data_IF_306999196420
#
_entry.id   IF_306999196420
#
_cell.length_a   1.000
_cell.length_b   1.000
_cell.length_c   1.000
_cell.angle_alpha   90.00
_cell.angle_beta   90.00
_cell.angle_gamma   90.00
#
_symmetry.space_group_name_H-M   'P 1'
#
loop_
_entity.id
_entity.type
_entity.pdbx_description
1 polymer ?
#
# COMPACT_ATOMS: atom_id res chain seq x y z
N UNK A 1 0.10 25.24 59.36
CA UNK A 1 1.45 25.15 58.68
C UNK A 1 0.51 24.00 57.41
N UNK A 2 -0.15 25.14 56.44
CA UNK A 2 -0.79 24.43 55.14
C UNK A 2 -0.04 24.26 54.43
N UNK A 3 0.71 22.81 53.62
CA UNK A 3 1.30 22.61 52.44
C UNK A 3 0.09 22.28 51.21
N UNK A 4 0.38 23.45 50.64
CA UNK A 4 -0.50 23.22 49.21
C UNK A 4 0.50 21.80 48.50
N UNK A 5 -0.26 21.12 47.79
CA UNK A 5 0.78 20.59 47.12
C UNK A 5 -0.19 20.54 45.75
N UNK A 6 0.56 21.24 44.92
CA UNK A 6 0.51 21.59 43.47
C UNK A 6 0.39 20.44 42.94
N UNK A 7 -0.79 20.01 42.28
CA UNK A 7 -0.65 18.79 41.12
C UNK A 7 -0.06 19.64 39.82
N UNK A 8 0.63 19.17 39.46
CA UNK A 8 1.43 19.14 37.81
C UNK A 8 0.58 18.46 37.00
N UNK A 9 -0.60 18.91 36.39
CA UNK A 9 -1.53 18.15 34.86
C UNK A 9 -0.25 18.07 33.94
N UNK A 10 0.13 17.04 33.76
CA UNK A 10 1.21 17.09 32.45
C UNK A 10 0.08 16.69 31.07
N UNK A 11 0.00 17.70 30.36
CA UNK A 11 -0.56 17.56 29.09
C UNK A 11 -0.14 16.91 28.43
N UNK A 12 0.53 15.88 27.83
CA UNK A 12 0.63 14.59 26.83
C UNK A 12 -0.19 15.36 25.49
N UNK A 13 0.40 16.02 25.04
CA UNK A 13 -0.05 16.27 23.25
C UNK A 13 0.47 14.73 22.53
N UNK A 14 -0.68 14.43 22.40
CA UNK A 14 -1.14 12.98 21.19
C UNK A 14 -0.30 14.05 19.65
N UNK A 15 0.58 13.64 19.57
CA UNK A 15 1.39 13.65 18.37
C UNK A 15 0.77 12.55 17.26
N UNK A 16 -0.25 13.39 16.61
CA UNK A 16 -1.14 12.26 15.53
C UNK A 16 -0.12 12.27 14.10
N UNK A 17 0.84 11.58 13.98
CA UNK A 17 1.49 11.51 13.03
C UNK A 17 0.73 11.05 11.55
N UNK A 18 1.16 11.74 10.85
CA UNK A 18 0.21 11.01 9.78
C UNK A 18 0.58 9.62 9.51
N UNK A 19 -0.14 8.97 8.61
CA UNK A 19 0.51 7.27 8.38
C UNK A 19 1.27 7.22 7.05
N UNK A 20 1.91 6.68 7.08
CA UNK A 20 2.93 6.25 6.12
C UNK A 20 1.23 5.37 4.82
N UNK A 21 1.58 5.57 3.24
CA UNK A 21 1.06 4.86 2.68
C UNK A 21 1.84 4.01 2.07
N UNK A 22 1.57 2.38 1.86
CA UNK A 22 2.32 1.30 1.27
C UNK A 22 1.47 1.12 0.02
N UNK A 23 2.31 1.41 -1.24
CA UNK A 23 1.34 0.69 -2.42
C UNK A 23 2.37 -0.60 -2.72
N UNK A 24 1.33 -1.71 -2.98
CA UNK A 24 1.58 -3.25 -3.70
C UNK A 24 1.04 -3.43 -4.89
N UNK A 25 2.08 -3.88 -6.14
CA UNK A 25 0.98 -4.61 -6.93
C UNK A 25 0.59 -5.96 -6.21
N UNK A 26 -1.25 -6.26 -7.38
CA UNK A 26 -1.82 -7.31 -7.11
C UNK A 26 -1.15 -8.61 -7.21
N UNK A 27 -1.38 -9.82 -7.00
CA UNK A 27 -0.06 -10.85 -6.93
C UNK A 27 -0.58 -11.30 -8.17
N UNK A 28 0.07 -12.73 -9.29
CA UNK A 28 0.47 -12.74 -10.10
C UNK A 28 -0.99 -12.89 -10.98
N UNK A 29 -1.15 -13.21 -12.14
CA UNK A 29 -2.18 -13.99 -12.98
C UNK A 29 -2.18 -15.07 -13.52
N UNK A 30 -3.02 -16.06 -13.58
CA UNK A 30 -3.17 -17.25 -14.59
C UNK A 30 -2.37 -16.49 -16.56
N UNK A 31 -1.30 -17.32 -16.52
CA UNK A 31 -0.88 -17.12 -17.71
C UNK A 31 -1.54 -17.27 -18.89
N UNK A 32 -2.83 -18.13 -18.93
CA UNK A 32 -3.38 -17.94 -20.26
C UNK A 32 -4.93 -17.22 -20.28
N UNK A 33 -4.95 -16.01 -19.30
CA UNK A 33 -6.02 -15.22 -19.03
C UNK A 33 -6.97 -15.79 -17.82
N UNK A 34 -7.76 -14.92 -17.65
CA UNK A 34 -8.80 -15.42 -16.53
C UNK A 34 -8.41 -14.85 -15.58
N UNK A 35 -10.09 -14.68 -14.25
CA UNK A 35 -10.47 -13.74 -13.45
C UNK A 35 -9.87 -14.52 -12.34
N UNK A 36 -9.37 -13.97 -11.54
CA UNK A 36 -8.56 -14.25 -10.02
C UNK A 36 -7.35 -13.86 -10.50
N UNK A 37 -6.29 -14.32 -9.23
CA UNK A 37 -4.79 -14.99 -9.21
C UNK A 37 -4.66 -16.40 -9.48
N UNK A 38 -3.41 -16.44 -10.24
CA UNK A 38 -3.01 -18.01 -10.70
C UNK A 38 -2.44 -18.44 -8.53
N UNK A 39 -2.21 -19.83 -9.20
CA UNK A 39 -1.52 -20.53 -7.81
C UNK A 39 -0.35 -19.28 -7.15
N UNK A 40 0.43 -19.19 -7.81
CA UNK A 40 1.41 -17.92 -7.49
C UNK A 40 1.17 -16.95 -6.87
N UNK A 41 0.02 -16.52 -6.95
CA UNK A 41 -0.84 -14.98 -6.60
C UNK A 41 -1.73 -15.27 -5.35
N UNK A 42 -1.73 -16.71 -5.22
CA UNK A 42 -2.13 -16.97 -4.07
C UNK A 42 -1.25 -17.25 -2.79
N UNK A 43 -0.36 -18.15 -3.35
CA UNK A 43 1.01 -17.85 -2.53
C UNK A 43 1.28 -16.57 -1.90
N UNK A 44 1.44 -15.80 -3.00
CA UNK A 44 1.84 -14.04 -2.66
C UNK A 44 0.76 -13.72 -1.88
N UNK A 45 -0.47 -13.89 -1.61
CA UNK A 45 -1.27 -13.49 -0.85
C UNK A 45 -1.44 -14.22 0.77
N UNK A 46 -1.09 -15.12 0.53
CA UNK A 46 -0.93 -15.66 1.75
C UNK A 46 0.72 -15.06 2.24
N UNK A 47 1.55 -14.69 1.63
CA UNK A 47 2.72 -14.61 2.09
C UNK A 47 2.69 -13.30 2.54
N UNK A 48 1.60 -12.25 2.33
CA UNK A 48 1.33 -10.77 2.54
C UNK A 48 0.86 -10.79 4.25
N UNK A 49 0.62 -11.78 4.59
CA UNK A 49 -0.05 -11.74 6.12
C UNK A 49 1.36 -12.40 7.35
N UNK A 50 2.44 -12.43 6.76
CA UNK A 50 3.32 -12.35 7.27
C UNK A 50 4.75 -11.12 7.20
N UNK A 51 4.42 -10.77 6.42
CA UNK A 51 5.05 -9.54 5.86
C UNK A 51 3.99 -8.18 6.81
N UNK A 52 3.02 -8.00 6.54
CA UNK A 52 2.23 -7.26 6.71
C UNK A 52 1.36 -7.06 7.70
N UNK A 53 1.50 -8.46 9.04
CA UNK A 53 0.69 -8.92 9.97
C UNK A 53 0.81 -7.88 11.15
N UNK A 54 0.23 -8.68 12.08
CA UNK A 54 -0.08 -7.89 12.99
C UNK A 54 1.45 -7.49 14.05
N UNK A 55 1.95 -8.25 13.60
CA UNK A 55 3.61 -8.75 14.35
C UNK A 55 4.50 -7.40 13.41
N UNK A 56 4.21 -7.37 12.24
CA UNK A 56 4.80 -6.16 11.70
C UNK A 56 5.45 -4.79 11.83
N UNK A 57 6.59 -4.43 11.61
CA UNK A 57 6.56 -3.14 11.77
C UNK A 57 6.04 -1.79 10.65
N UNK A 58 5.05 -3.12 9.77
CA UNK A 58 4.60 -1.86 8.69
C UNK A 58 3.16 -1.36 9.74
N UNK A 59 2.65 -2.19 10.52
CA UNK A 59 1.51 -1.53 11.56
C UNK A 59 0.21 -0.71 10.67
N UNK A 60 -0.51 -2.09 9.58
CA UNK A 60 -1.13 -2.04 9.32
C UNK A 60 -2.66 -1.55 9.86
N UNK A 61 -3.27 -0.22 9.15
CA UNK A 61 -4.64 -0.02 9.95
C UNK A 61 -5.68 0.02 9.20
N UNK A 62 -5.53 0.33 7.24
CA UNK A 62 -6.31 0.21 7.00
C UNK A 62 -5.62 0.24 5.32
N UNK A 63 -6.44 -1.36 5.00
CA UNK A 63 -6.22 -1.83 3.36
C UNK A 63 -7.56 -1.51 2.49
N UNK A 64 -6.75 -0.76 1.48
CA UNK A 64 -7.68 -0.56 0.55
C UNK A 64 -7.33 -1.22 -1.06
N UNK A 65 -7.91 -1.50 -1.91
CA UNK A 65 -7.69 -1.99 -3.07
C UNK A 65 -9.12 -1.51 -4.31
N UNK A 66 -8.57 -1.22 -5.53
CA UNK A 66 -9.82 -0.79 -6.95
C UNK A 66 -10.69 -1.63 -6.48
N UNK A 67 -11.86 -1.05 -7.00
CA UNK A 67 -13.26 -1.55 -6.78
C UNK A 67 -13.58 -2.68 -7.70
N UNK A 68 -13.51 -3.48 -7.51
CA UNK A 68 -14.07 -5.37 -8.28
C UNK A 68 -15.16 -4.73 -9.40
N UNK A 69 -15.45 -5.02 -10.48
CA UNK A 69 -16.34 -4.99 -11.32
C UNK A 69 -17.19 -6.07 -11.06
N UNK A 70 -18.91 -6.02 -11.26
CA UNK A 70 -19.59 -7.07 -11.19
C UNK A 70 -19.47 -8.22 -11.85
N UNK A 71 -18.90 -8.06 -12.73
CA UNK A 71 -18.46 -9.43 -13.42
C UNK A 71 -17.35 -10.45 -13.13
N UNK A 72 -16.87 -9.99 -11.86
CA UNK A 72 -15.95 -10.59 -11.26
C UNK A 72 -14.36 -10.20 -12.04
N UNK A 73 -14.19 -9.05 -12.93
CA UNK A 73 -12.86 -8.74 -13.29
C UNK A 73 -12.14 -7.31 -12.65
N UNK A 74 -10.95 -7.42 -12.31
CA UNK A 74 -10.60 -6.20 -11.38
C UNK A 74 -10.31 -6.97 -9.73
N UNK A 75 -10.65 -7.86 -9.99
CA UNK A 75 -10.59 -8.31 -8.51
C UNK A 75 -9.57 -8.76 -7.52
N UNK A 76 -8.13 -9.11 -8.51
CA UNK A 76 -6.98 -9.58 -7.80
C UNK A 76 -6.55 -8.50 -6.80
N UNK A 77 -6.55 -7.19 -6.94
CA UNK A 77 -6.00 -6.64 -5.72
C UNK A 77 -6.90 -6.91 -4.10
N UNK A 78 -7.93 -6.82 -4.34
CA UNK A 78 -8.95 -7.25 -3.33
C UNK A 78 -8.20 -9.07 -2.85
N UNK A 79 -8.16 -10.01 -4.03
CA UNK A 79 -7.85 -11.26 -3.73
C UNK A 79 -6.29 -11.20 -3.04
N UNK A 80 -5.53 -10.55 -3.20
CA UNK A 80 -4.45 -10.65 -2.62
C UNK A 80 -4.48 -10.11 -1.37
N UNK A 81 -5.10 -9.09 -0.88
CA UNK A 81 -5.31 -8.44 0.11
C UNK A 81 -5.96 -9.22 1.44
N UNK A 82 -6.69 -9.96 0.66
CA UNK A 82 -7.97 -10.47 1.53
C UNK A 82 -7.53 -11.14 2.34
N UNK A 83 -6.59 -12.18 2.70
CA UNK A 83 -6.20 -13.42 3.68
C UNK A 83 -5.68 -12.18 4.70
N UNK A 84 -4.31 -11.32 4.81
CA UNK A 84 -4.04 -10.51 5.26
C UNK A 84 -5.42 -9.44 6.29
N UNK A 85 -6.32 -8.94 5.38
CA UNK A 85 -7.30 -8.09 6.15
C UNK A 85 -8.35 -9.05 7.12
N UNK A 86 -8.47 -10.30 6.65
CA UNK A 86 -9.25 -11.30 7.58
C UNK A 86 -8.23 -11.70 8.63
N UNK A 87 -6.91 -11.42 9.01
CA UNK A 87 -5.96 -11.59 10.00
C UNK A 87 -6.00 -10.76 10.59
N UNK A 88 -6.21 -9.46 10.29
CA UNK A 88 -6.10 -8.43 11.28
C UNK A 88 -7.51 -7.60 11.09
N UNK A 89 -8.31 -8.47 10.86
CA UNK A 89 -9.47 -7.96 11.11
C UNK A 89 -9.80 -6.60 10.44
N UNK A 90 -9.37 -6.40 9.63
CA UNK A 90 -9.49 -5.23 9.05
C UNK A 90 -10.62 -5.47 7.50
N UNK A 91 -11.71 -4.72 7.46
CA UNK A 91 -12.34 -4.25 6.04
C UNK A 91 -11.97 -3.47 5.01
N UNK A 92 -11.57 -4.39 3.98
CA UNK A 92 -10.89 -4.29 2.95
C UNK A 92 -11.64 -2.77 2.08
N UNK A 93 -11.19 -1.92 1.94
CA UNK A 93 -11.94 -0.88 1.39
C UNK A 93 -11.85 -0.67 -0.29
N UNK A 94 -12.85 -1.06 -0.93
CA UNK A 94 -12.79 -1.06 -2.56
C UNK A 94 -13.84 0.12 -2.88
N UNK A 95 -14.08 1.42 -2.23
CA UNK A 95 -15.12 2.39 -2.90
C UNK A 95 -14.31 2.91 -3.93
N UNK A 96 -12.90 3.29 -4.64
CA UNK A 96 -12.47 3.89 -5.40
C UNK A 96 -12.34 2.99 -7.05
N UNK A 97 -12.63 2.98 -7.71
CA UNK A 97 -12.17 2.84 -9.33
C UNK A 97 -11.22 2.84 -9.61
N UNK A 98 -10.84 1.90 -10.17
CA UNK A 98 -9.52 1.54 -10.79
C UNK A 98 -8.88 3.04 -11.17
N UNK A 99 -9.14 3.71 -12.14
CA UNK A 99 -9.01 4.47 -12.52
C UNK A 99 -9.32 6.34 -11.68
N UNK A 100 -9.66 5.84 -10.83
CA UNK A 100 -10.26 6.88 -9.93
C UNK A 100 -8.93 7.55 -8.88
N UNK A 101 -8.04 7.91 -9.33
CA UNK A 101 -6.68 8.51 -8.33
C UNK A 101 -7.10 9.54 -7.04
N UNK A 102 -7.97 10.51 -7.55
CA UNK A 102 -8.52 11.20 -7.18
C UNK A 102 -9.63 11.17 -5.46
N UNK A 103 -10.16 9.95 -5.73
CA UNK A 103 -10.64 8.87 -4.88
C UNK A 103 -9.58 8.82 -3.89
N UNK A 104 -8.53 7.74 -4.60
CA UNK A 104 -7.89 7.29 -3.71
C UNK A 104 -6.93 8.82 -2.31
N UNK A 105 -6.89 9.82 -2.98
CA UNK A 105 -6.13 10.96 -2.31
C UNK A 105 -6.99 11.32 -1.28
N UNK A 106 -8.57 11.57 -1.98
CA UNK A 106 -9.36 11.91 -0.76
C UNK A 106 -9.78 10.73 0.57
N UNK A 107 -9.28 9.24 -0.27
CA UNK A 107 -9.65 8.60 0.88
C UNK A 107 -8.38 8.56 1.92
N UNK A 108 -7.28 8.98 1.63
CA UNK A 108 -5.49 8.37 2.65
C UNK A 108 -5.78 10.02 3.21
N UNK A 109 -6.51 11.06 3.33
CA UNK A 109 -6.13 12.32 3.26
C UNK A 109 -7.51 12.82 4.39
N UNK A 110 -8.35 11.58 4.14
CA UNK A 110 -9.65 11.89 5.34
C UNK A 110 -9.13 10.60 6.30
N UNK A 111 -8.20 10.06 6.28
CA UNK A 111 -8.05 8.30 6.95
C UNK A 111 -7.68 9.18 8.77
N UNK A 112 -7.99 8.72 9.62
CA UNK A 112 -8.37 9.14 11.30
C UNK A 112 -8.12 8.17 11.93
N UNK A 113 -8.13 6.81 11.53
CA UNK A 113 -7.39 5.44 12.29
C UNK A 113 -6.27 5.73 12.68
N UNK A 114 -6.02 4.74 13.60
CA UNK A 114 -4.49 3.88 13.63
C UNK A 114 -4.32 3.42 12.94
N UNK A 115 -2.53 3.39 12.56
CA UNK A 115 -1.90 2.54 12.14
C UNK A 115 -1.57 3.27 10.85
N UNK A 116 -0.50 2.66 9.89
CA UNK A 116 -0.38 2.59 8.48
C UNK A 116 -1.79 2.57 7.28
N UNK A 117 -1.27 2.89 6.11
CA UNK A 117 -2.44 2.36 4.78
C UNK A 117 -1.65 1.23 3.93
N UNK A 118 -2.44 0.46 3.59
CA UNK A 118 -1.63 -0.94 2.35
C UNK A 118 -3.01 -0.74 1.65
N UNK A 119 -2.45 -0.39 0.25
CA UNK A 119 -3.08 0.10 -1.06
C UNK A 119 -2.15 -0.93 -1.98
N UNK A 120 -3.65 -1.70 -2.27
CA UNK A 120 -3.22 -2.84 -3.56
C UNK A 120 -3.71 -2.70 -4.84
N UNK A 121 -3.24 -2.69 -5.82
CA UNK A 121 -3.52 -2.05 -6.64
C UNK A 121 -3.44 -2.62 -8.10
N UNK A 122 -3.66 -2.42 -9.71
CA UNK A 122 -3.27 -2.79 -11.00
C UNK A 122 -1.90 -1.37 -11.24
N UNK A 123 -0.99 -2.52 -11.34
CA UNK A 123 0.73 -1.63 -11.41
C UNK A 123 0.78 -0.18 -12.38
N UNK A 124 -0.08 -0.59 -13.62
CA UNK A 124 0.03 0.59 -14.65
C UNK A 124 -0.93 1.79 -14.04
N UNK A 125 -1.51 1.85 -12.66
CA UNK A 125 -1.98 2.79 -12.36
C UNK A 125 -1.47 3.49 -11.04
N UNK A 126 -0.25 2.75 -10.38
CA UNK A 126 0.32 3.18 -9.14
C UNK A 126 0.55 4.53 -9.24
N UNK A 127 1.69 4.46 -10.86
CA UNK A 127 1.98 5.92 -11.30
C UNK A 127 1.08 6.77 -10.68
N UNK A 128 -0.29 6.77 -11.68
CA UNK A 128 -1.36 7.94 -11.87
C UNK A 128 -1.97 8.28 -10.27
N UNK A 129 -1.94 7.36 -9.24
CA UNK A 129 -2.02 7.74 -7.97
C UNK A 129 -0.57 8.46 -6.72
N UNK A 130 0.48 7.82 -7.10
CA UNK A 130 1.10 8.29 -6.24
C UNK A 130 1.33 9.97 -6.94
N UNK A 131 1.37 10.59 -8.03
CA UNK A 131 1.69 11.60 -9.51
C UNK A 131 0.35 12.66 -7.99
N UNK A 132 -1.33 12.33 -8.18
CA UNK A 132 -2.27 12.92 -7.72
C UNK A 132 -1.93 13.14 -6.00
N UNK A 133 -1.11 11.80 -5.36
CA UNK A 133 -0.24 12.51 -3.94
C UNK A 133 -0.05 13.78 -4.09
N UNK A 134 0.94 13.70 -5.11
CA UNK A 134 1.69 15.25 -5.15
C UNK A 134 3.19 15.01 -5.87
N UNK A 135 3.82 13.68 -6.05
CA UNK A 135 5.10 13.11 -6.43
C UNK A 135 4.98 13.67 -8.20
N UNK A 136 5.44 14.35 -8.39
CA UNK A 136 5.57 15.08 -9.98
C UNK A 136 6.68 14.12 -10.59
N UNK A 137 7.46 13.46 -10.31
CA UNK A 137 8.69 12.49 -10.21
C UNK A 137 8.17 10.76 -10.23
N UNK A 138 6.83 10.56 -10.31
CA UNK A 138 6.74 9.17 -9.55
C UNK A 138 6.91 8.36 -10.63
N UNK A 139 7.33 6.97 -9.74
CA UNK A 139 8.47 6.05 -10.95
C UNK A 139 7.14 5.15 -11.42
N UNK A 140 7.77 4.86 -12.74
CA UNK A 140 6.86 3.29 -13.10
C UNK A 140 6.61 1.92 -12.76
N UNK A 141 5.82 1.52 -12.03
CA UNK A 141 6.23 0.19 -11.34
C UNK A 141 6.34 -1.14 -12.64
N UNK A 142 7.78 -1.58 -12.56
CA UNK A 142 8.16 -2.59 -13.43
C UNK A 142 7.31 -3.84 -13.92
N UNK A 143 6.83 -3.97 -15.39
CA UNK A 143 5.77 -4.80 -15.43
C UNK A 143 5.86 -6.27 -15.38
N UNK A 144 7.37 -6.64 -14.99
CA UNK A 144 8.10 -7.84 -14.70
C UNK A 144 8.05 -8.28 -13.38
N UNK A 145 7.78 -7.48 -12.53
CA UNK A 145 7.51 -7.34 -10.61
C UNK A 145 6.15 -7.34 -10.45
N UNK A 146 6.14 -8.11 -9.33
CA UNK A 146 5.38 -8.18 -8.73
C UNK A 146 5.76 -8.41 -6.59
N UNK A 147 6.10 -7.88 -6.48
CA UNK A 147 6.91 -8.01 -5.26
C UNK A 147 7.14 -6.87 -4.60
N UNK A 148 7.05 -5.85 -5.30
CA UNK A 148 7.89 -4.43 -4.94
C UNK A 148 6.57 -3.48 -3.96
N UNK A 149 7.01 -3.45 -2.81
CA UNK A 149 6.47 -2.62 -1.45
C UNK A 149 7.19 -0.67 -1.90
N UNK A 150 6.61 -0.16 -2.54
CA UNK A 150 6.52 1.44 -2.64
C UNK A 150 6.58 1.93 -1.05
N UNK A 151 7.04 2.85 -0.53
CA UNK A 151 6.68 3.23 1.15
C UNK A 151 6.94 4.96 0.33
N UNK A 152 5.58 5.62 0.79
CA UNK A 152 5.29 6.91 0.71
C UNK A 152 4.65 7.36 1.97
N UNK A 153 5.81 8.18 2.45
CA UNK A 153 5.21 8.84 3.65
C UNK A 153 4.98 10.64 3.48
N UNK A 154 4.30 10.96 4.63
CA UNK A 154 3.81 12.40 4.24
C UNK A 154 4.67 13.23 3.82
N UNK A 155 4.78 14.24 3.43
CA UNK A 155 3.14 14.95 2.78
C UNK A 155 3.04 13.97 1.69
N UNK A 156 3.58 12.93 1.34
CA UNK A 156 3.25 12.06 0.09
C UNK A 156 3.51 11.95 -1.25
N UNK A 157 4.90 13.36 -1.41
CA UNK A 157 4.92 13.87 -2.28
C UNK A 157 6.44 13.19 -3.06
N UNK A 158 6.98 11.54 -2.41
CA UNK A 158 8.11 11.17 -2.91
C UNK A 158 8.18 9.45 -2.38
N UNK A 159 8.22 8.56 -3.16
CA UNK A 159 8.34 7.17 -3.20
C UNK A 159 9.93 6.94 -2.19
N UNK A 160 10.10 7.17 -1.34
CA UNK A 160 11.35 6.95 0.17
C UNK A 160 11.77 5.70 -0.08
N UNK A 161 11.49 4.62 -0.32
CA UNK A 161 11.83 3.58 -0.28
C UNK A 161 11.03 2.43 -1.07
N UNK A 162 11.70 1.37 -1.26
CA UNK A 162 11.38 0.17 -2.68
C UNK A 162 12.08 -0.96 -2.03
N UNK A 163 11.31 -1.77 -1.77
CA UNK A 163 11.89 -3.04 -1.22
C UNK A 163 11.34 -4.64 -1.77
N UNK A 164 11.67 -5.26 -1.81
CA UNK A 164 10.94 -6.36 -2.03
C UNK A 164 10.11 -7.40 -1.13
N UNK A 165 8.91 -7.54 -1.68
CA UNK A 165 8.14 -8.95 -0.27
C UNK A 165 8.91 -10.02 -0.09
N UNK A 166 9.93 -10.09 -0.43
CA UNK A 166 10.94 -11.57 -0.35
C UNK A 166 9.53 -13.02 -0.09
N UNK A 167 8.49 -12.84 -0.31
CA UNK A 167 8.36 -14.29 -0.78
C UNK A 167 8.77 -15.26 -0.55
N UNK A 168 8.86 -16.70 -0.14
CA UNK A 168 9.91 -17.45 -0.58
C UNK A 168 8.81 -18.21 -1.51
N UNK A 169 9.84 -18.73 -2.45
CA UNK A 169 9.38 -19.78 -3.69
C UNK A 169 9.32 -18.91 -5.15
N UNK A 170 8.86 -17.33 -5.03
CA UNK A 170 8.24 -16.67 -5.92
C UNK A 170 9.49 -15.45 -6.60
N UNK A 171 9.83 -15.06 -5.36
CA UNK A 171 10.93 -13.89 -5.54
C UNK A 171 12.64 -14.03 -5.57
N UNK A 172 12.42 -13.58 -6.42
CA UNK A 172 14.38 -13.87 -6.06
C UNK A 172 15.07 -12.92 -5.43
N UNK A 173 15.32 -13.55 -3.74
CA UNK A 173 15.71 -12.82 -2.70
C UNK A 173 17.20 -11.95 -2.76
N UNK A 174 17.58 -10.86 -2.99
CA UNK A 174 18.82 -10.19 -3.07
C UNK A 174 18.81 -8.88 -1.35
N UNK A 175 17.74 -8.95 -0.85
CA UNK A 175 17.10 -8.27 -0.09
C UNK A 175 17.76 -7.16 -0.05
N UNK A 176 17.41 -6.71 -1.67
CA UNK A 176 18.70 -5.17 -1.16
C UNK A 176 17.40 -4.06 -1.74
N UNK A 177 17.59 -2.74 -1.41
CA UNK A 177 16.74 -1.57 -1.89
C UNK A 177 16.33 -1.70 -3.38
N UNK A 178 15.43 -1.47 -3.97
CA UNK A 178 15.14 -1.54 -5.14
C UNK A 178 15.52 -0.14 -5.95
N UNK A 179 16.76 0.56 -6.78
CA UNK A 179 16.20 1.77 -7.45
C UNK A 179 15.49 1.87 -8.59
N UNK A 180 14.32 2.42 -8.09
CA UNK A 180 13.12 2.82 -9.24
C UNK A 180 14.34 3.49 -10.32
N UNK A 181 13.86 3.48 -11.24
CA UNK A 181 14.10 4.18 -12.53
C UNK A 181 13.37 5.61 -12.56
N UNK A 182 14.29 6.47 -12.73
CA UNK A 182 13.88 7.98 -12.59
C UNK A 182 13.02 7.97 -13.68
N UNK A 183 11.66 8.60 -13.35
CA UNK A 183 10.66 9.00 -14.72
C UNK A 183 11.36 9.67 -15.77
N UNK A 184 10.65 9.14 -16.68
CA UNK A 184 11.51 9.97 -17.81
C UNK A 184 10.50 11.27 -18.05
N UNK A 185 11.91 12.29 -18.16
CA UNK A 185 11.94 13.71 -18.23
C UNK A 185 10.85 14.05 -19.25
N UNK A 186 9.93 14.80 -19.04
CA UNK A 186 8.99 15.39 -19.97
C UNK A 186 10.32 16.24 -21.24
N UNK A 187 10.65 15.81 -22.06
CA UNK A 187 11.05 16.66 -23.01
C UNK A 187 10.51 17.55 -23.65
N UNK A 188 10.31 18.54 -22.96
CA UNK A 188 9.39 19.84 -23.33
C UNK A 188 10.27 20.21 -24.74
N UNK A 189 9.08 19.90 -26.03
CA UNK A 189 9.00 20.23 -27.43
C UNK A 189 8.64 21.47 -27.44
#
# INVERSE_FOLDING_TARGET
MYTTLLSLLALTTLSTAHPNVYFIRHGEKPQHGGIGLSDDGLERAECLRDIFGSHSEYDIGYIMAQKPKKSGKRNRPFETVRPLAEDLDIKVDTSCKRDDAKCVKKTIENYKGEGNILICWEHHRMTDLVEELGNEDAPEYPDDRFDLIWTNPYPYNDITKVVSEQCPGLDCGDGHDYELPKSRTHFES
#
